data_IF_156176440117
#
_entry.id   IF_156176440117
#
_cell.length_a   1.000
_cell.length_b   1.000
_cell.length_c   1.000
_cell.angle_alpha   90.00
_cell.angle_beta   90.00
_cell.angle_gamma   90.00
#
_symmetry.space_group_name_H-M   'P 1'
#
loop_
_entity.id
_entity.type
_entity.pdbx_description
1 polymer ?
#
# COMPACT_ATOMS: atom_id res chain seq x y z
N UNK A 1 42.58 25.11 38.45
CA UNK A 1 40.70 25.50 37.42
C UNK A 1 40.65 26.32 36.43
N UNK A 2 40.32 25.50 35.94
CA UNK A 2 39.67 25.95 34.49
C UNK A 2 40.37 25.19 32.98
N UNK A 3 40.09 24.28 33.15
CA UNK A 3 40.10 23.04 31.72
C UNK A 3 39.29 22.12 31.58
N UNK A 4 38.01 21.84 32.44
CA UNK A 4 37.06 21.25 32.10
C UNK A 4 35.83 21.76 31.67
N UNK A 5 35.29 23.10 31.08
CA UNK A 5 33.94 23.50 30.98
C UNK A 5 34.18 23.76 29.25
N UNK A 6 35.08 23.53 28.72
CA UNK A 6 34.96 23.93 26.77
C UNK A 6 34.93 22.77 26.61
N UNK A 7 34.69 21.58 26.65
CA UNK A 7 34.42 20.42 26.01
C UNK A 7 33.15 20.18 26.32
N UNK A 8 32.19 20.45 26.65
CA UNK A 8 30.55 19.95 27.20
C UNK A 8 29.66 21.36 25.83
N UNK A 9 30.02 22.11 25.35
CA UNK A 9 29.33 23.10 24.11
C UNK A 9 29.19 22.98 23.05
N UNK A 10 29.96 21.50 22.43
CA UNK A 10 30.41 21.30 21.20
C UNK A 10 29.54 19.80 20.57
N UNK A 11 28.80 19.38 21.91
CA UNK A 11 28.27 18.14 21.92
C UNK A 11 26.92 18.39 21.75
N UNK A 12 26.11 18.76 21.52
CA UNK A 12 24.47 19.55 21.69
C UNK A 12 24.35 19.89 20.26
N UNK A 13 24.68 20.01 18.98
CA UNK A 13 24.68 20.06 18.04
C UNK A 13 24.71 19.07 17.12
N UNK A 14 24.24 17.78 17.71
CA UNK A 14 24.17 16.64 16.30
C UNK A 14 22.41 15.80 17.38
N UNK A 15 21.45 16.59 17.46
CA UNK A 15 20.18 15.60 17.82
C UNK A 15 19.30 16.62 16.60
N UNK A 16 18.87 15.36 15.81
CA UNK A 16 17.46 16.08 15.71
C UNK A 16 17.81 16.88 13.65
N UNK A 17 18.47 16.52 12.38
CA UNK A 17 17.54 16.49 11.57
C UNK A 17 17.71 15.04 10.75
N UNK A 18 16.55 14.00 11.69
CA UNK A 18 16.53 12.96 10.22
C UNK A 18 14.91 13.47 10.38
N UNK A 19 14.21 14.44 10.19
CA UNK A 19 13.08 14.55 9.81
C UNK A 19 13.03 14.21 8.46
N UNK A 20 12.19 12.84 8.51
CA UNK A 20 11.52 12.33 6.94
C UNK A 20 10.76 13.54 6.81
N UNK A 21 10.78 14.07 5.79
CA UNK A 21 9.82 15.05 4.73
C UNK A 21 9.04 14.40 4.18
N UNK A 22 7.91 13.15 5.31
CA UNK A 22 6.85 12.85 4.88
C UNK A 22 5.99 14.45 4.92
N UNK A 23 5.55 14.92 3.74
CA UNK A 23 4.52 15.59 3.67
C UNK A 23 3.31 14.64 3.99
N UNK A 24 3.16 14.94 5.31
CA UNK A 24 1.50 14.97 5.70
C UNK A 24 0.97 15.91 5.25
N UNK A 25 0.58 15.41 3.69
CA UNK A 25 -0.26 16.24 2.95
C UNK A 25 -2.07 16.25 3.42
N UNK A 26 -2.07 17.94 3.97
CA UNK A 26 -3.01 17.81 4.87
C UNK A 26 -4.75 17.13 3.97
N UNK A 27 -4.72 16.11 4.64
CA UNK A 27 -6.74 15.67 3.98
C UNK A 27 -7.12 15.78 2.68
N UNK A 28 -6.67 16.89 1.68
CA UNK A 28 -7.72 16.91 0.60
C UNK A 28 -6.95 16.65 -0.25
N UNK A 29 -6.57 15.64 -1.07
CA UNK A 29 -6.19 15.33 -2.56
C UNK A 29 -7.50 16.27 -3.78
N UNK A 30 -6.64 17.13 -4.38
CA UNK A 30 -7.32 18.03 -5.22
C UNK A 30 -6.74 17.35 -6.71
N UNK A 31 -7.95 15.99 -7.53
CA UNK A 31 -7.49 15.87 -8.69
C UNK A 31 -7.20 14.23 -9.34
N UNK A 32 -6.72 13.92 -10.11
CA UNK A 32 -6.58 12.60 -10.48
C UNK A 32 -5.05 12.12 -9.74
N UNK A 33 -5.24 10.41 -9.88
CA UNK A 33 -3.93 10.03 -9.52
C UNK A 33 -2.94 10.97 -9.48
N UNK A 34 -1.52 11.37 -9.62
CA UNK A 34 -0.85 12.06 -10.34
C UNK A 34 0.36 10.83 -10.53
N UNK A 35 1.05 11.07 -11.92
CA UNK A 35 1.92 10.06 -12.40
C UNK A 35 3.29 9.76 -11.78
N UNK A 36 3.59 11.02 -10.50
CA UNK A 36 4.36 10.79 -9.63
C UNK A 36 4.32 9.72 -8.62
N UNK A 37 2.38 9.33 -8.66
CA UNK A 37 2.06 8.62 -7.24
C UNK A 37 3.04 6.98 -7.61
N UNK A 38 3.64 6.49 -6.60
CA UNK A 38 4.07 5.18 -6.33
C UNK A 38 3.19 4.05 -7.01
N UNK A 39 3.98 3.32 -7.66
CA UNK A 39 3.40 2.17 -8.60
C UNK A 39 3.35 1.10 -7.79
N UNK A 40 2.56 0.07 -7.85
CA UNK A 40 2.63 -1.41 -6.80
C UNK A 40 3.88 -1.82 -7.17
N UNK A 41 4.21 -2.12 -8.49
CA UNK A 41 5.64 -2.36 -8.65
C UNK A 41 6.78 -1.73 -7.87
N UNK A 42 6.68 -0.27 -7.67
CA UNK A 42 8.23 0.41 -6.80
C UNK A 42 7.89 -0.37 -5.20
N UNK A 43 6.47 -0.41 -4.35
CA UNK A 43 6.28 -1.16 -3.46
C UNK A 43 6.90 -2.33 -3.49
N UNK A 44 7.29 -3.70 -4.61
CA UNK A 44 7.68 -4.46 -5.06
C UNK A 44 9.21 -4.20 -4.49
N UNK A 45 9.61 -3.09 -4.93
CA UNK A 45 11.24 -3.46 -5.23
C UNK A 45 11.80 -2.64 -4.04
N UNK A 46 10.59 -1.89 -3.19
CA UNK A 46 10.84 -1.24 -1.63
C UNK A 46 10.98 -2.01 -0.49
N UNK A 47 10.14 -3.46 -0.82
CA UNK A 47 10.46 -4.77 -0.30
C UNK A 47 11.66 -5.65 -0.51
N UNK A 48 11.95 -5.71 -1.68
CA UNK A 48 13.16 -5.79 -2.11
C UNK A 48 14.37 -5.15 -0.59
N UNK A 49 14.38 -3.88 -0.45
CA UNK A 49 15.36 -3.38 -0.17
C UNK A 49 14.91 -2.89 1.91
N UNK A 50 13.94 -2.91 2.36
CA UNK A 50 13.41 -2.69 3.41
C UNK A 50 12.74 -3.73 4.24
N UNK A 51 12.53 -4.85 3.41
CA UNK A 51 11.68 -5.31 4.26
C UNK A 51 10.41 -5.71 4.30
N UNK A 52 9.72 -4.32 3.76
CA UNK A 52 8.37 -3.75 4.23
C UNK A 52 7.87 -3.41 3.09
N UNK A 53 6.61 -3.72 3.02
CA UNK A 53 5.40 -3.22 1.85
C UNK A 53 5.09 -2.19 2.00
N UNK A 54 4.79 -1.30 1.77
CA UNK A 54 3.91 0.33 1.80
C UNK A 54 2.45 -0.25 2.33
N UNK A 55 1.87 0.68 3.56
CA UNK A 55 0.44 0.49 4.04
C UNK A 55 -0.13 1.24 3.35
N UNK A 56 -0.05 2.60 2.61
CA UNK A 56 -0.93 3.56 2.49
C UNK A 56 -0.86 3.36 0.90
N UNK A 57 -1.66 3.55 0.45
CA UNK A 57 -1.65 3.65 -1.42
C UNK A 57 -2.53 4.66 -2.01
N UNK A 58 -2.19 5.34 -3.66
CA UNK A 58 -2.99 6.20 -4.06
C UNK A 58 -3.83 5.27 -4.72
N UNK A 59 -5.28 4.96 -5.35
CA UNK A 59 -5.49 3.61 -6.44
C UNK A 59 -6.72 3.93 -6.48
N UNK A 60 -7.23 3.35 -7.95
CA UNK A 60 -8.33 3.52 -8.19
C UNK A 60 -9.19 2.04 -8.06
N UNK A 61 -10.41 2.52 -7.62
CA UNK A 61 -10.92 1.16 -6.88
C UNK A 61 -11.41 0.28 -8.57
N UNK A 62 -11.38 -1.36 -8.46
CA UNK A 62 -12.26 -1.95 -9.60
C UNK A 62 -13.47 -2.70 -9.55
N UNK A 63 -13.69 -2.99 -8.17
CA UNK A 63 -14.67 -3.70 -7.83
C UNK A 63 -14.56 -4.91 -6.31
N UNK A 64 -15.73 -5.74 -6.04
CA UNK A 64 -15.98 -6.62 -5.01
C UNK A 64 -15.15 -7.97 -5.66
N UNK A 65 -14.39 -8.59 -5.03
CA UNK A 65 -14.39 -10.16 -5.74
C UNK A 65 -14.56 -10.61 -4.05
N UNK A 66 -14.70 -11.87 -4.30
CA UNK A 66 -15.08 -12.54 -2.74
C UNK A 66 -15.50 -11.49 -1.60
N UNK A 67 -14.21 -12.00 -0.62
CA UNK A 67 -14.42 -11.24 0.87
C UNK A 67 -13.27 -9.82 0.23
N UNK A 68 -12.75 -9.40 -1.13
CA UNK A 68 -11.84 -8.50 -0.93
C UNK A 68 -12.82 -7.68 -1.99
N UNK A 69 -12.14 -6.13 -1.58
CA UNK A 69 -11.96 -4.85 -2.65
C UNK A 69 -10.85 -5.30 -3.59
N UNK A 70 -11.11 -4.56 -4.62
CA UNK A 70 -9.35 -5.22 -5.80
C UNK A 70 -9.32 -3.91 -6.08
N UNK A 71 -8.02 -2.91 -6.05
CA UNK A 71 -7.79 -1.73 -6.15
C UNK A 71 -6.78 -2.05 -7.53
N UNK A 72 -6.44 -1.06 -7.97
CA UNK A 72 -5.51 -0.68 -8.87
C UNK A 72 -4.82 0.24 -9.10
N UNK A 73 -3.50 0.52 -9.50
CA UNK A 73 -2.87 1.83 -10.35
C UNK A 73 -3.03 2.00 -11.25
N UNK A 74 -2.18 3.15 -12.23
CA UNK A 74 -2.54 3.43 -13.22
C UNK A 74 -2.07 2.86 -14.40
N UNK A 75 -1.00 1.77 -14.56
CA UNK A 75 -0.60 0.78 -14.54
C UNK A 75 -1.30 -0.60 -15.08
N UNK A 76 -2.29 -0.69 -14.16
CA UNK A 76 -3.20 -1.84 -14.12
C UNK A 76 -2.70 -2.70 -13.27
N UNK A 77 -1.75 -2.40 -12.48
CA UNK A 77 -1.11 -3.53 -11.23
C UNK A 77 -2.15 -3.31 -10.19
N UNK A 78 -2.35 -4.74 -9.30
CA UNK A 78 -3.55 -5.06 -8.55
C UNK A 78 -3.32 -5.50 -7.01
N UNK A 79 -3.79 -4.29 -6.03
CA UNK A 79 -3.89 -4.87 -4.56
C UNK A 79 -5.21 -5.53 -4.06
N UNK A 80 -5.34 -6.14 -3.45
CA UNK A 80 -6.40 -7.09 -2.70
C UNK A 80 -6.37 -6.25 -1.27
N UNK A 81 -7.48 -6.20 -1.08
CA UNK A 81 -7.72 -5.76 0.16
C UNK A 81 -9.13 -6.49 0.68
N UNK A 82 -9.13 -7.28 1.67
CA UNK A 82 -9.63 -7.91 2.66
C UNK A 82 -10.52 -7.19 3.36
N UNK A 83 -11.70 -6.78 3.21
CA UNK A 83 -12.44 -5.81 3.84
C UNK A 83 -13.58 -6.19 4.80
N UNK A 84 -13.70 -7.73 4.89
CA UNK A 84 -14.65 -8.78 5.49
C UNK A 84 -14.12 -10.26 5.76
N UNK A 85 -14.50 -10.76 7.09
CA UNK A 85 -13.89 -12.26 7.40
C UNK A 85 -14.95 -13.23 6.46
N UNK A 86 -15.97 -12.33 6.07
CA UNK A 86 -17.06 -13.75 5.39
C UNK A 86 -18.06 -13.04 4.89
N UNK A 87 -18.65 -13.77 3.78
CA UNK A 87 -20.11 -13.51 3.30
C UNK A 87 -21.09 -13.06 3.93
N UNK A 88 -21.26 -13.42 5.25
CA UNK A 88 -22.70 -12.87 6.28
C UNK A 88 -21.77 -11.69 7.00
N UNK A 89 -20.67 -11.04 7.11
CA UNK A 89 -20.17 -9.95 7.57
C UNK A 89 -20.79 -8.72 6.75
N UNK A 90 -21.58 -8.21 7.23
CA UNK A 90 -22.56 -7.07 7.10
C UNK A 90 -22.10 -6.01 7.39
N UNK A 91 -21.07 -5.76 8.55
CA UNK A 91 -20.59 -4.53 9.19
C UNK A 91 -19.51 -4.10 7.79
N UNK A 92 -18.75 -5.19 7.46
CA UNK A 92 -17.40 -5.42 6.42
C UNK A 92 -18.42 -4.96 4.90
N UNK A 93 -20.00 -5.01 4.44
CA UNK A 93 -20.40 -4.85 3.72
C UNK A 93 -20.85 -3.14 3.46
N UNK A 94 -21.11 -2.99 4.95
CA UNK A 94 -21.47 -1.62 5.07
C UNK A 94 -20.38 -0.53 4.70
N UNK A 95 -19.28 -0.97 5.65
CA UNK A 95 -17.83 -0.11 5.78
C UNK A 95 -17.12 0.10 4.02
N UNK A 96 -17.81 -0.47 3.62
CA UNK A 96 -17.32 -0.65 1.32
C UNK A 96 -18.21 0.12 0.98
N UNK A 97 -19.37 0.40 1.45
CA UNK A 97 -20.88 0.68 0.68
C UNK A 97 -20.38 1.48 -0.41
N UNK A 98 -19.53 2.86 0.09
CA UNK A 98 -19.15 3.92 -0.82
C UNK A 98 -18.21 3.99 -1.63
N UNK A 99 -17.78 2.93 -2.03
CA UNK A 99 -16.75 2.52 -3.04
C UNK A 99 -17.28 2.81 -4.25
N UNK A 100 -17.30 3.66 -5.41
CA UNK A 100 -17.57 3.56 -6.39
C UNK A 100 -16.20 2.87 -7.97
N UNK A 101 -16.43 2.56 -8.44
CA UNK A 101 -15.65 1.21 -9.74
C UNK A 101 -15.12 2.85 -10.57
N UNK A 102 -13.42 2.93 -10.55
CA UNK A 102 -13.04 3.77 -11.23
C UNK A 102 -12.80 5.05 -10.89
N UNK A 103 -13.57 5.28 -9.34
CA UNK A 103 -12.95 6.44 -8.50
C UNK A 103 -11.79 6.52 -7.85
N UNK A 104 -10.47 7.18 -7.57
CA UNK A 104 -9.68 7.17 -6.57
C UNK A 104 -9.63 7.36 -5.41
N UNK A 105 -9.13 6.45 -4.62
CA UNK A 105 -8.93 5.99 -3.14
C UNK A 105 -7.56 6.80 -2.50
N UNK A 106 -7.10 7.11 -1.44
CA UNK A 106 -6.44 7.09 -0.45
C UNK A 106 -6.70 5.66 0.02
N UNK A 107 -5.88 4.55 0.35
CA UNK A 107 -6.38 3.04 0.85
C UNK A 107 -5.30 3.17 1.68
N UNK A 108 -5.63 2.57 3.04
CA UNK A 108 -4.30 1.87 4.02
C UNK A 108 -4.95 0.89 4.43
N UNK A 109 -4.29 -0.05 4.87
CA UNK A 109 -3.92 -1.53 5.15
C UNK A 109 -2.70 -2.06 5.69
N UNK A 110 -3.09 -3.14 6.24
CA UNK A 110 -2.30 -3.71 6.47
C UNK A 110 -1.82 -5.17 5.93
N UNK A 111 -0.65 -5.25 5.16
CA UNK A 111 0.00 -6.35 4.58
C UNK A 111 -0.17 -7.35 5.54
N UNK A 112 -0.87 -8.74 4.86
CA UNK A 112 -0.90 -10.06 5.41
C UNK A 112 -0.94 -11.19 4.70
N UNK A 113 -0.65 -11.01 3.22
CA UNK A 113 -0.01 -11.92 2.18
C UNK A 113 -0.06 -11.62 0.94
N UNK A 114 0.15 -12.42 0.05
CA UNK A 114 0.18 -12.22 -1.71
C UNK A 114 -0.49 -13.35 -2.14
N UNK A 115 -1.11 -13.49 -3.55
CA UNK A 115 -1.28 -14.70 -4.29
C UNK A 115 0.06 -14.87 -5.11
N UNK A 116 -0.06 -15.79 -5.94
CA UNK A 116 1.35 -16.20 -6.32
C UNK A 116 0.77 -17.52 -7.49
N UNK A 117 1.86 -17.64 -8.31
CA UNK A 117 1.54 -18.96 -9.64
C UNK A 117 2.96 -19.40 -9.39
N UNK A 118 2.08 -20.79 -9.11
CA UNK A 118 3.26 -22.00 -8.76
C UNK A 118 4.07 -22.48 -10.13
N UNK A 119 5.54 -22.80 -10.35
CA UNK A 119 5.65 -23.41 -11.51
C UNK A 119 5.67 -25.00 -11.01
N UNK A 120 5.17 -25.90 -12.18
CA UNK A 120 5.17 -27.07 -12.05
C UNK A 120 7.18 -27.32 -12.48
N UNK A 121 7.26 -28.85 -12.37
CA UNK A 121 8.80 -29.80 -12.43
C UNK A 121 9.10 -29.03 -13.91
N UNK A 122 8.31 -28.89 -14.76
CA UNK A 122 8.01 -28.23 -16.25
C UNK A 122 8.52 -26.89 -16.21
N UNK A 123 8.52 -25.70 -15.72
CA UNK A 123 8.82 -24.63 -15.68
C UNK A 123 7.30 -23.96 -15.96
N UNK A 124 6.20 -24.37 -16.18
CA UNK A 124 4.80 -24.11 -16.62
C UNK A 124 3.82 -23.69 -15.23
N UNK A 125 3.40 -22.09 -15.32
CA UNK A 125 2.78 -21.91 -14.13
C UNK A 125 1.31 -22.45 -14.47
N UNK A 126 1.19 -22.20 -12.94
CA UNK A 126 -0.58 -22.70 -12.76
C UNK A 126 -1.10 -21.61 -13.13
N UNK A 127 -2.59 -21.97 -13.86
CA UNK A 127 -3.51 -20.67 -13.95
C UNK A 127 -4.63 -20.22 -12.70
N UNK A 128 -3.76 -21.05 -11.66
CA UNK A 128 -4.51 -20.35 -10.37
C UNK A 128 -3.30 -20.01 -9.70
N UNK A 129 -4.02 -18.83 -8.95
CA UNK A 129 -3.21 -17.92 -7.82
C UNK A 129 -3.23 -18.90 -6.76
N UNK A 130 -2.48 -18.84 -5.64
CA UNK A 130 -2.42 -19.48 -4.66
C UNK A 130 -2.31 -18.20 -3.23
N UNK A 131 -3.16 -18.24 -2.17
CA UNK A 131 -2.80 -17.36 -1.26
C UNK A 131 -1.67 -17.82 -0.22
N UNK A 132 -0.78 -17.03 -0.11
CA UNK A 132 0.10 -17.43 1.10
C UNK A 132 0.43 -16.01 1.89
N UNK A 133 0.45 -16.57 3.55
CA UNK A 133 0.48 -15.63 4.43
C UNK A 133 1.67 -15.72 4.85
N UNK A 134 2.31 -14.25 5.39
CA UNK A 134 3.37 -13.79 5.27
C UNK A 134 3.78 -14.32 6.60
N UNK A 135 5.57 -14.30 6.56
CA UNK A 135 6.72 -13.61 6.13
C UNK A 135 6.47 -14.14 4.44
N UNK A 136 6.81 -13.19 3.61
CA UNK A 136 6.94 -13.32 1.99
C UNK A 136 8.68 -13.86 1.97
N UNK A 137 8.33 -14.74 0.96
CA UNK A 137 9.80 -14.82 0.25
C UNK A 137 10.13 -14.09 -0.65
N UNK A 138 10.61 -13.46 -0.73
CA UNK A 138 11.74 -12.60 -1.25
C UNK A 138 11.55 -12.80 -2.48
N UNK A 139 12.04 -13.74 -3.73
CA UNK A 139 12.35 -14.36 -4.84
C UNK A 139 10.87 -14.58 -5.36
N UNK A 140 9.65 -14.94 -4.17
CA UNK A 140 7.97 -15.39 -5.07
C UNK A 140 7.64 -14.03 -4.72
N UNK A 141 7.57 -12.99 -3.94
CA UNK A 141 6.93 -11.81 -3.81
C UNK A 141 7.49 -10.56 -5.43
N UNK A 142 8.41 -10.76 -5.70
CA UNK A 142 8.83 -9.78 -6.63
C UNK A 142 8.38 -9.78 -8.07
N UNK A 143 7.62 -11.28 -8.06
CA UNK A 143 7.65 -11.39 -9.64
C UNK A 143 6.06 -10.85 -9.48
N UNK A 144 6.17 -10.40 -10.84
CA UNK A 144 5.66 -9.29 -11.49
C UNK A 144 4.06 -9.78 -11.49
N UNK A 145 3.66 -11.02 -11.56
CA UNK A 145 2.39 -12.19 -11.21
C UNK A 145 2.31 -11.83 -9.79
N UNK A 146 3.11 -11.51 -9.06
CA UNK A 146 2.41 -11.57 -7.50
C UNK A 146 1.42 -10.67 -6.99
N UNK A 147 -0.08 -10.79 -6.87
CA UNK A 147 -0.79 -9.61 -6.32
C UNK A 147 -0.74 -9.85 -4.54
N UNK A 148 -0.40 -8.71 -3.90
CA UNK A 148 -0.32 -8.26 -2.53
C UNK A 148 -1.71 -8.34 -2.06
N UNK A 149 -2.20 -8.46 -0.84
CA UNK A 149 -3.44 -9.19 -0.35
C UNK A 149 -2.48 -8.43 1.00
N UNK A 150 -3.92 -7.27 1.48
CA UNK A 150 -3.54 -6.00 2.44
C UNK A 150 -5.39 -7.28 3.52
N UNK A 151 -5.52 -6.48 4.54
CA UNK A 151 -6.32 -6.03 5.29
C UNK A 151 -6.55 -4.52 5.40
N UNK A 152 -8.16 -4.16 4.98
CA UNK A 152 -8.19 -3.18 4.74
C UNK A 152 -8.54 -2.41 5.60
N UNK A 153 -8.33 -1.29 6.53
CA UNK A 153 -8.14 -0.30 7.63
C UNK A 153 -8.73 0.74 7.73
N UNK A 154 -8.16 1.76 6.32
CA UNK A 154 -9.42 2.80 6.04
C UNK A 154 -9.23 3.01 4.13
N UNK A 155 -10.26 3.78 4.10
CA UNK A 155 -10.20 4.78 2.45
C UNK A 155 -11.03 5.97 2.49
N UNK A 156 -10.34 6.48 1.90
CA UNK A 156 -10.46 7.93 1.51
C UNK A 156 -10.94 8.19 -0.02
N UNK A 157 -12.13 8.81 -0.44
CA UNK A 157 -12.06 9.34 -1.84
C UNK A 157 -11.46 10.33 -2.21
N UNK A 158 -10.61 10.75 -3.10
CA UNK A 158 -9.79 11.34 -3.26
C UNK A 158 -10.68 12.32 -4.79
N UNK A 159 -11.16 13.12 -3.96
CA UNK A 159 -12.39 14.59 -4.93
C UNK A 159 -11.74 15.08 -5.55
N UNK A 160 -11.41 15.95 -6.79
CA UNK A 160 -11.08 17.08 -7.48
C UNK A 160 -12.22 18.37 -7.38
N UNK A 161 -11.74 19.01 -6.53
CA UNK A 161 -12.40 20.08 -5.91
C UNK A 161 -11.83 21.10 -6.71
N UNK A 162 -12.07 21.14 -7.92
CA UNK A 162 -12.05 22.63 -8.59
C UNK A 162 -12.75 22.37 -10.37
N UNK A 163 -13.76 22.77 -10.17
CA UNK A 163 -14.80 23.62 -11.09
C UNK A 163 -15.55 24.49 -10.97
N UNK A 164 -15.96 24.95 -10.09
CA UNK A 164 -16.54 26.62 -10.21
C UNK A 164 -15.89 27.78 -9.43
N UNK A 165 -14.72 27.83 -10.41
CA UNK A 165 -13.63 29.45 -9.90
C UNK A 165 -13.50 30.11 -11.53
#
# INVERSE_FOLDING_TARGET
>A
MKSKVFLLLLLSFFVFTNGSLHSEEDGRYTGPISRSEKRILDGKSEFQKSGTFPLEWKLFFKGKQGDFVVFYDLNGDEIHYRYRRNKFDLDGEFFVKDLFPGNPYRVKGEWIGYYFYSMDERGKRSSLPTPKKLPAEPKEFVDRQTIPIFKLQEYIEVRTDDLLY
#
